data_IF_853317186012
#
_entry.id   IF_853317186012
#
_cell.length_a   1.000
_cell.length_b   1.000
_cell.length_c   1.000
_cell.angle_alpha   90.00
_cell.angle_beta   90.00
_cell.angle_gamma   90.00
#
_symmetry.space_group_name_H-M   'P 1'
#
loop_
_entity.id
_entity.type
_entity.pdbx_description
1 polymer ?
2 water ?
#
# COMPACT_ATOMS: atom_id res chain seq x y z
N UNK A 18 -20.89 -13.53 18.09
CA UNK A 18 -20.85 -13.76 16.66
C UNK A 18 -21.15 -12.49 15.83
N UNK A 19 -21.65 -11.42 16.45
CA UNK A 19 -21.90 -10.16 15.73
C UNK A 19 -20.59 -9.52 15.28
N UNK A 20 -20.43 -9.35 13.97
CA UNK A 20 -19.12 -9.04 13.40
C UNK A 20 -18.54 -7.72 13.89
N UNK A 21 -19.35 -6.78 14.37
CA UNK A 21 -18.78 -5.51 14.83
C UNK A 21 -18.35 -5.57 16.31
N UNK A 22 -18.38 -6.74 16.91
CA UNK A 22 -17.89 -6.96 18.27
C UNK A 22 -16.71 -7.92 18.28
N UNK A 23 -16.18 -8.28 17.12
CA UNK A 23 -15.13 -9.28 17.06
C UNK A 23 -13.82 -8.71 17.63
N UNK A 24 -13.10 -9.49 18.44
CA UNK A 24 -11.76 -9.07 18.89
C UNK A 24 -10.83 -8.92 17.69
N UNK A 25 -10.18 -7.77 17.59
CA UNK A 25 -9.52 -7.38 16.35
C UNK A 25 -8.08 -6.98 16.65
N UNK A 26 -7.14 -7.66 16.02
CA UNK A 26 -5.73 -7.36 16.21
C UNK A 26 -5.20 -6.61 14.98
N UNK A 27 -4.74 -5.38 15.18
CA UNK A 27 -4.24 -4.55 14.09
C UNK A 27 -2.72 -4.69 14.07
N UNK A 28 -2.17 -5.15 12.96
CA UNK A 28 -0.71 -5.35 12.84
C UNK A 28 -0.11 -4.17 12.09
N UNK A 29 0.70 -3.38 12.78
CA UNK A 29 1.26 -2.17 12.23
C UNK A 29 0.58 -0.98 12.87
N UNK A 30 1.36 -0.11 13.52
CA UNK A 30 0.83 1.05 14.23
C UNK A 30 1.16 2.37 13.53
N UNK A 31 1.10 2.38 12.20
CA UNK A 31 1.19 3.63 11.47
C UNK A 31 -0.02 4.51 11.74
N UNK A 32 0.01 5.75 11.24
CA UNK A 32 -1.13 6.65 11.48
C UNK A 32 -2.44 6.03 11.05
N UNK A 33 -2.44 5.31 9.93
CA UNK A 33 -3.64 4.64 9.46
C UNK A 33 -4.23 3.77 10.57
N UNK A 34 -3.38 3.15 11.38
CA UNK A 34 -3.91 2.25 12.40
C UNK A 34 -4.69 3.02 13.46
N UNK A 35 -4.34 4.28 13.71
CA UNK A 35 -5.07 5.06 14.69
C UNK A 35 -6.47 5.40 14.17
N UNK A 36 -6.54 5.95 12.96
CA UNK A 36 -7.82 6.17 12.29
C UNK A 36 -8.67 4.91 12.30
N UNK A 37 -8.08 3.78 11.88
CA UNK A 37 -8.79 2.52 11.82
C UNK A 37 -9.32 2.11 13.18
N UNK A 38 -8.48 2.21 14.20
CA UNK A 38 -8.91 1.85 15.55
C UNK A 38 -10.08 2.71 16.02
N UNK A 39 -10.07 4.01 15.71
CA UNK A 39 -11.20 4.88 16.03
C UNK A 39 -12.44 4.44 15.27
N UNK A 40 -12.28 4.10 13.99
CA UNK A 40 -13.41 3.70 13.16
C UNK A 40 -14.04 2.39 13.66
N UNK A 41 -13.24 1.46 14.18
CA UNK A 41 -13.80 0.21 14.70
C UNK A 41 -14.50 0.45 16.04
N UNK A 42 -13.86 1.23 16.92
CA UNK A 42 -14.41 1.54 18.23
C UNK A 42 -15.72 2.31 18.13
N UNK A 43 -15.86 3.11 17.08
CA UNK A 43 -17.07 3.90 16.87
C UNK A 43 -18.18 3.08 16.25
N UNK A 44 -17.85 1.99 15.55
CA UNK A 44 -18.88 1.14 14.96
C UNK A 44 -19.20 -0.08 15.80
N UNK A 45 -18.56 -0.26 16.95
CA UNK A 45 -18.91 -1.39 17.80
C UNK A 45 -18.07 -1.44 19.05
N UNK A 46 -18.41 -2.40 19.91
CA UNK A 46 -17.72 -2.62 21.18
C UNK A 46 -16.90 -3.90 21.01
N UNK A 47 -15.66 -3.72 20.59
CA UNK A 47 -14.80 -4.84 20.25
C UNK A 47 -13.47 -4.69 20.99
N UNK A 48 -12.92 -5.81 21.43
CA UNK A 48 -11.58 -5.79 21.99
C UNK A 48 -10.58 -5.44 20.89
N UNK A 49 -9.63 -4.56 21.20
CA UNK A 49 -8.70 -4.04 20.19
C UNK A 49 -7.26 -4.29 20.61
N UNK A 50 -6.51 -5.01 19.77
CA UNK A 50 -5.09 -5.21 19.95
C UNK A 50 -4.28 -4.49 18.90
N UNK A 51 -3.02 -4.22 19.19
CA UNK A 51 -2.17 -3.47 18.30
C UNK A 51 -0.76 -4.04 18.39
N UNK A 52 -0.10 -4.10 17.24
CA UNK A 52 1.28 -4.57 17.11
C UNK A 52 2.07 -3.52 16.37
N UNK A 53 3.31 -3.34 16.78
CA UNK A 53 4.27 -2.64 15.97
C UNK A 53 5.64 -3.21 16.26
N UNK A 54 6.47 -3.29 15.23
CA UNK A 54 7.81 -3.82 15.41
C UNK A 54 8.58 -2.97 16.41
N UNK A 55 9.62 -3.53 17.06
CA UNK A 55 10.34 -2.80 18.12
C UNK A 55 11.31 -1.74 17.60
N UNK A 56 10.91 -0.99 16.59
CA UNK A 56 11.65 0.21 16.18
C UNK A 56 11.72 1.21 17.32
N UNK A 57 12.39 2.33 17.09
CA UNK A 57 12.36 3.43 18.05
C UNK A 57 10.94 3.89 18.27
N UNK A 58 10.22 4.19 17.18
CA UNK A 58 8.82 4.57 17.25
C UNK A 58 7.99 3.56 18.03
N UNK A 59 8.12 2.28 17.68
CA UNK A 59 7.31 1.27 18.32
C UNK A 59 7.61 1.17 19.81
N UNK A 60 8.88 1.24 20.18
CA UNK A 60 9.24 1.20 21.59
C UNK A 60 8.63 2.37 22.34
N UNK A 61 8.70 3.56 21.76
CA UNK A 61 8.16 4.75 22.41
C UNK A 61 6.65 4.62 22.62
N UNK A 62 5.93 4.18 21.58
CA UNK A 62 4.52 3.86 21.73
C UNK A 62 4.29 2.76 22.75
N UNK A 63 5.19 1.78 22.80
CA UNK A 63 5.00 0.67 23.72
C UNK A 63 5.00 1.17 25.16
N UNK A 64 5.94 2.05 25.50
CA UNK A 64 5.99 2.64 26.82
C UNK A 64 4.76 3.49 27.09
N UNK A 65 4.49 4.44 26.19
CA UNK A 65 3.30 5.27 26.36
C UNK A 65 2.08 4.43 26.73
N UNK A 66 1.79 3.40 25.92
CA UNK A 66 0.52 2.70 26.07
C UNK A 66 0.46 1.91 27.37
N UNK A 67 1.62 1.50 27.89
CA UNK A 67 1.67 0.78 29.14
C UNK A 67 1.22 1.63 30.32
N UNK A 68 1.17 2.96 30.13
CA UNK A 68 0.75 3.91 31.14
C UNK A 68 -0.70 4.35 30.95
N UNK A 69 -1.04 4.70 29.71
CA UNK A 69 -2.37 5.19 29.37
C UNK A 69 -2.66 4.60 27.99
N UNK A 70 -3.49 3.55 27.91
CA UNK A 70 -3.63 2.82 26.64
C UNK A 70 -4.69 3.43 25.71
N UNK A 71 -4.47 4.69 25.32
CA UNK A 71 -5.44 5.38 24.47
C UNK A 71 -4.69 6.12 23.37
N UNK A 72 -5.25 6.07 22.17
CA UNK A 72 -4.79 6.82 21.02
C UNK A 72 -5.74 7.97 20.78
N UNK A 73 -5.26 8.96 20.02
CA UNK A 73 -6.00 10.18 19.76
C UNK A 73 -5.98 10.49 18.28
N UNK A 74 -7.09 11.01 17.78
CA UNK A 74 -7.26 11.33 16.37
C UNK A 74 -8.00 12.66 16.25
N UNK A 75 -7.54 13.50 15.33
CA UNK A 75 -8.19 14.77 15.00
C UNK A 75 -8.51 14.80 13.50
N UNK A 76 -9.79 14.91 13.16
CA UNK A 76 -10.14 15.23 11.79
C UNK A 76 -9.88 16.70 11.49
N UNK A 77 -9.28 16.96 10.34
CA UNK A 77 -9.00 18.32 9.89
C UNK A 77 -9.46 18.53 8.46
N UNK A 78 -9.70 19.79 8.12
CA UNK A 78 -10.10 20.16 6.77
C UNK A 78 -11.35 19.42 6.32
N UNK A 79 -11.30 18.90 5.09
CA UNK A 79 -12.38 18.07 4.55
C UNK A 79 -12.86 17.03 5.57
N UNK A 80 -11.92 16.32 6.18
CA UNK A 80 -12.24 15.22 7.08
C UNK A 80 -12.96 15.67 8.35
N UNK A 81 -12.80 16.94 8.74
CA UNK A 81 -13.52 17.49 9.88
C UNK A 81 -15.02 17.23 9.81
N UNK A 82 -15.54 17.00 8.60
CA UNK A 82 -16.97 16.81 8.40
C UNK A 82 -17.49 15.54 9.08
N UNK A 83 -16.69 14.46 9.03
CA UNK A 83 -17.08 13.18 9.62
C UNK A 83 -16.07 12.64 10.61
N UNK A 84 -14.97 13.34 10.85
CA UNK A 84 -14.00 12.95 11.87
C UNK A 84 -13.65 14.18 12.69
N UNK A 85 -14.08 14.18 13.96
CA UNK A 85 -13.72 15.19 14.92
C UNK A 85 -12.68 14.62 15.89
N UNK A 86 -12.51 15.26 17.04
CA UNK A 86 -11.60 14.74 18.04
C UNK A 86 -12.14 13.44 18.60
N UNK A 87 -11.30 12.40 18.61
CA UNK A 87 -11.70 11.09 19.13
C UNK A 87 -10.55 10.50 19.94
N UNK A 88 -10.91 9.54 20.78
CA UNK A 88 -9.99 8.80 21.63
C UNK A 88 -10.41 7.34 21.56
N UNK A 89 -9.45 6.43 21.60
CA UNK A 89 -9.77 5.00 21.54
C UNK A 89 -8.80 4.25 22.43
N UNK A 90 -9.34 3.31 23.23
CA UNK A 90 -8.56 2.52 24.14
C UNK A 90 -8.01 1.29 23.43
N UNK A 91 -6.75 0.96 23.70
CA UNK A 91 -6.14 -0.26 23.21
C UNK A 91 -6.12 -1.25 24.36
N UNK A 92 -6.67 -2.44 24.14
CA UNK A 92 -6.74 -3.43 25.20
C UNK A 92 -5.48 -4.26 25.30
N UNK A 93 -4.69 -4.33 24.23
CA UNK A 93 -3.51 -5.18 24.20
C UNK A 93 -2.56 -4.60 23.17
N UNK A 94 -1.31 -4.39 23.58
CA UNK A 94 -0.25 -3.95 22.68
C UNK A 94 0.89 -4.95 22.77
N UNK A 95 1.43 -5.32 21.61
CA UNK A 95 2.51 -6.28 21.51
C UNK A 95 3.53 -5.75 20.53
N UNK A 96 4.77 -6.18 20.71
CA UNK A 96 5.86 -5.84 19.80
C UNK A 96 6.61 -7.08 19.33
N UNK A 97 6.09 -8.27 19.59
CA UNK A 97 6.63 -9.50 19.07
C UNK A 97 5.47 -10.25 18.44
N UNK A 98 5.60 -10.60 17.15
CA UNK A 98 4.49 -11.29 16.49
C UNK A 98 4.28 -12.68 17.06
N UNK A 99 5.29 -13.26 17.71
CA UNK A 99 5.05 -14.51 18.40
C UNK A 99 4.04 -14.37 19.52
N UNK A 100 3.70 -13.14 19.91
CA UNK A 100 2.69 -12.92 20.93
C UNK A 100 1.31 -12.66 20.33
N UNK A 101 1.18 -12.84 19.01
CA UNK A 101 -0.10 -12.62 18.31
C UNK A 101 -0.89 -13.90 18.44
N UNK A 102 -1.48 -14.08 19.61
CA UNK A 102 -2.10 -15.34 20.02
C UNK A 102 -3.31 -15.01 20.89
N UNK A 103 -4.19 -15.99 21.06
CA UNK A 103 -5.38 -15.82 21.88
C UNK A 103 -6.64 -15.91 21.06
N UNK A 104 -7.66 -15.14 21.46
CA UNK A 104 -9.00 -15.30 20.90
C UNK A 104 -9.28 -14.32 19.78
N UNK A 105 -8.24 -13.75 19.18
CA UNK A 105 -8.42 -12.81 18.10
C UNK A 105 -9.14 -13.47 16.94
N UNK A 106 -10.16 -12.80 16.40
CA UNK A 106 -10.90 -13.34 15.29
C UNK A 106 -10.70 -12.56 14.01
N UNK A 107 -10.15 -11.36 14.09
CA UNK A 107 -9.83 -10.57 12.91
C UNK A 107 -8.42 -10.02 13.08
N UNK A 108 -7.60 -10.26 12.05
CA UNK A 108 -6.29 -9.62 11.90
C UNK A 108 -6.39 -8.61 10.79
N UNK A 109 -5.94 -7.39 11.04
CA UNK A 109 -5.90 -6.37 10.01
C UNK A 109 -4.43 -6.00 9.78
N UNK A 110 -3.93 -6.23 8.58
CA UNK A 110 -2.54 -5.89 8.23
C UNK A 110 -2.53 -4.44 7.77
N UNK A 111 -2.15 -3.56 8.68
CA UNK A 111 -1.89 -2.16 8.39
C UNK A 111 -0.46 -1.90 7.92
N UNK A 112 0.41 -2.90 7.95
CA UNK A 112 1.79 -2.76 7.47
C UNK A 112 1.76 -2.66 5.95
N UNK A 113 2.79 -2.11 5.31
CA UNK A 113 2.78 -2.07 3.85
C UNK A 113 2.86 -3.46 3.27
N UNK A 114 2.39 -3.57 2.02
CA UNK A 114 2.16 -4.87 1.41
C UNK A 114 3.43 -5.68 1.21
N UNK A 115 4.61 -5.05 1.02
CA UNK A 115 5.81 -5.83 0.81
C UNK A 115 6.32 -6.46 2.10
N UNK A 116 5.62 -6.27 3.21
CA UNK A 116 5.95 -6.86 4.49
C UNK A 116 4.96 -7.95 4.91
N UNK A 117 3.89 -8.16 4.15
CA UNK A 117 2.91 -9.20 4.45
C UNK A 117 3.59 -10.54 4.68
N UNK A 118 4.48 -10.93 3.76
CA UNK A 118 5.09 -12.26 3.85
C UNK A 118 5.88 -12.42 5.13
N UNK A 119 6.81 -11.50 5.40
CA UNK A 119 7.62 -11.58 6.61
C UNK A 119 6.73 -11.63 7.85
N UNK A 120 5.67 -10.83 7.85
CA UNK A 120 4.79 -10.75 9.01
C UNK A 120 4.00 -12.04 9.16
N UNK A 121 3.28 -12.46 8.12
CA UNK A 121 2.48 -13.67 8.21
C UNK A 121 3.31 -14.89 8.56
N UNK A 122 4.60 -14.91 8.18
CA UNK A 122 5.41 -16.08 8.51
C UNK A 122 5.73 -16.16 9.98
N UNK A 123 5.63 -15.04 10.70
CA UNK A 123 5.92 -15.00 12.12
C UNK A 123 4.69 -15.24 13.00
N UNK A 124 3.48 -15.33 12.43
CA UNK A 124 2.29 -15.42 13.28
C UNK A 124 2.08 -16.88 13.68
N UNK A 125 1.90 -17.15 14.92
CA UNK A 125 1.69 -18.55 15.34
C UNK A 125 0.24 -18.93 15.16
N UNK A 126 -0.08 -19.42 13.95
CA UNK A 126 -1.47 -19.61 13.55
C UNK A 126 -2.19 -20.60 14.44
N UNK A 127 -1.47 -21.57 15.00
CA UNK A 127 -2.10 -22.59 15.84
C UNK A 127 -2.65 -21.97 17.12
N UNK A 128 -2.14 -20.82 17.53
CA UNK A 128 -2.57 -20.16 18.75
C UNK A 128 -3.65 -19.11 18.49
N UNK A 129 -4.27 -19.16 17.31
CA UNK A 129 -5.40 -18.30 16.93
C UNK A 129 -6.53 -19.23 16.52
N UNK A 130 -7.11 -19.96 17.48
CA UNK A 130 -8.12 -20.97 17.13
C UNK A 130 -9.42 -20.39 16.61
N UNK A 131 -9.72 -19.12 16.86
CA UNK A 131 -10.99 -18.51 16.45
C UNK A 131 -10.83 -17.50 15.33
N UNK A 132 -9.73 -17.58 14.59
CA UNK A 132 -9.49 -16.66 13.50
C UNK A 132 -10.50 -16.82 12.39
N UNK A 133 -11.17 -15.74 12.01
CA UNK A 133 -12.16 -15.74 10.92
C UNK A 133 -11.77 -14.88 9.71
N UNK A 134 -10.97 -13.86 9.88
CA UNK A 134 -10.69 -13.04 8.72
C UNK A 134 -9.35 -12.34 8.84
N UNK A 135 -8.71 -12.12 7.70
CA UNK A 135 -7.49 -11.35 7.61
C UNK A 135 -7.69 -10.31 6.54
N UNK A 136 -7.55 -9.04 6.91
CA UNK A 136 -7.87 -7.92 6.02
C UNK A 136 -6.56 -7.24 5.62
N UNK A 137 -6.36 -7.10 4.31
CA UNK A 137 -5.16 -6.49 3.72
C UNK A 137 -5.50 -5.05 3.38
N UNK A 138 -5.08 -4.14 4.25
CA UNK A 138 -5.62 -2.81 4.28
C UNK A 138 -5.13 -1.99 3.09
N UNK A 139 -3.85 -2.09 2.77
CA UNK A 139 -3.29 -1.42 1.58
C UNK A 139 -2.59 -2.48 0.72
N UNK A 140 -3.41 -3.23 0.01
CA UNK A 140 -2.94 -4.41 -0.68
C UNK A 140 -2.08 -4.04 -1.89
N UNK A 141 -1.44 -5.05 -2.46
CA UNK A 141 -0.79 -4.94 -3.75
C UNK A 141 -1.31 -6.07 -4.61
N UNK A 142 -1.01 -6.01 -5.91
CA UNK A 142 -1.42 -7.08 -6.81
C UNK A 142 -0.72 -8.38 -6.45
N UNK A 143 -1.50 -9.42 -6.16
CA UNK A 143 -0.94 -10.70 -5.75
C UNK A 143 -0.91 -10.90 -4.25
N UNK A 144 -1.16 -9.86 -3.48
CA UNK A 144 -1.09 -9.98 -2.03
C UNK A 144 -2.06 -11.05 -1.53
N UNK A 145 -3.32 -11.03 -2.02
CA UNK A 145 -4.31 -11.96 -1.53
C UNK A 145 -4.05 -13.39 -1.97
N UNK A 146 -3.55 -13.58 -3.20
CA UNK A 146 -3.17 -14.93 -3.59
C UNK A 146 -2.07 -15.47 -2.69
N UNK A 147 -1.11 -14.61 -2.34
CA UNK A 147 -0.02 -15.04 -1.47
C UNK A 147 -0.54 -15.37 -0.07
N UNK A 148 -1.37 -14.50 0.49
CA UNK A 148 -1.87 -14.74 1.84
C UNK A 148 -2.72 -16.01 1.86
N UNK A 149 -3.53 -16.22 0.83
CA UNK A 149 -4.26 -17.48 0.72
C UNK A 149 -3.33 -18.68 0.85
N UNK A 150 -2.23 -18.64 0.11
CA UNK A 150 -1.32 -19.76 0.10
C UNK A 150 -0.78 -20.02 1.51
N UNK A 151 -0.32 -18.98 2.19
CA UNK A 151 0.21 -19.12 3.54
C UNK A 151 -0.86 -19.64 4.49
N UNK A 152 -2.07 -19.07 4.42
CA UNK A 152 -3.14 -19.56 5.29
C UNK A 152 -3.45 -21.02 4.99
N UNK A 153 -3.56 -21.36 3.71
CA UNK A 153 -3.92 -22.72 3.36
C UNK A 153 -2.91 -23.71 3.93
N UNK A 154 -1.62 -23.35 3.90
CA UNK A 154 -0.59 -24.20 4.45
C UNK A 154 -0.71 -24.33 5.96
N UNK A 155 -1.19 -23.31 6.67
CA UNK A 155 -1.40 -23.41 8.12
C UNK A 155 -2.76 -24.06 8.51
N UNK A 156 -3.48 -24.66 7.57
CA UNK A 156 -4.79 -25.20 7.89
C UNK A 156 -5.85 -24.15 8.14
N UNK A 157 -5.66 -22.91 7.65
CA UNK A 157 -6.60 -21.82 7.88
C UNK A 157 -7.34 -21.49 6.59
N UNK A 158 -7.55 -22.49 5.73
CA UNK A 158 -8.28 -22.30 4.51
C UNK A 158 -9.65 -21.66 4.73
N UNK A 159 -10.26 -21.88 5.90
CA UNK A 159 -11.56 -21.29 6.19
C UNK A 159 -11.51 -19.78 6.35
N UNK A 160 -10.36 -19.22 6.70
CA UNK A 160 -10.32 -17.79 7.04
C UNK A 160 -10.62 -16.95 5.81
N UNK A 161 -11.40 -15.88 6.00
CA UNK A 161 -11.72 -14.95 4.91
C UNK A 161 -10.59 -13.96 4.73
N UNK A 162 -10.08 -13.86 3.51
CA UNK A 162 -9.01 -12.93 3.15
C UNK A 162 -9.63 -11.81 2.34
N UNK A 163 -9.52 -10.57 2.83
CA UNK A 163 -10.04 -9.42 2.11
C UNK A 163 -8.89 -8.48 1.75
N UNK A 164 -8.77 -8.17 0.46
CA UNK A 164 -7.87 -7.13 -0.04
C UNK A 164 -8.61 -5.82 -0.26
N UNK A 165 -8.06 -4.72 0.26
CA UNK A 165 -8.54 -3.39 -0.10
C UNK A 165 -7.55 -2.75 -1.04
N UNK A 166 -8.06 -1.94 -1.98
CA UNK A 166 -7.21 -1.33 -3.01
C UNK A 166 -6.22 -0.33 -2.43
N UNK A 167 -6.60 0.39 -1.38
CA UNK A 167 -5.67 1.30 -0.74
C UNK A 167 -6.18 1.53 0.66
N UNK A 168 -5.37 2.21 1.45
CA UNK A 168 -5.90 2.74 2.70
C UNK A 168 -6.88 3.86 2.34
N UNK A 169 -7.85 4.09 3.21
CA UNK A 169 -9.03 4.87 2.84
C UNK A 169 -8.97 6.33 3.30
N UNK A 170 -7.83 6.79 3.79
CA UNK A 170 -7.68 8.15 4.30
C UNK A 170 -6.25 8.64 4.11
N UNK A 171 -6.09 9.96 4.18
CA UNK A 171 -4.77 10.59 4.31
C UNK A 171 -4.57 10.93 5.78
N UNK A 172 -3.86 10.06 6.50
CA UNK A 172 -3.63 10.21 7.93
C UNK A 172 -2.14 10.33 8.21
N UNK A 173 -1.79 11.13 9.21
CA UNK A 173 -0.39 11.41 9.52
C UNK A 173 -0.24 11.72 11.01
N UNK A 174 1.01 11.70 11.48
CA UNK A 174 1.23 12.01 12.89
C UNK A 174 1.23 13.52 13.11
N UNK A 175 1.18 13.90 14.39
CA UNK A 175 1.30 15.30 14.78
C UNK A 175 2.72 15.58 15.28
N UNK A 200 3.16 11.95 20.47
CA UNK A 200 3.32 11.99 19.02
C UNK A 200 2.86 10.67 18.37
N UNK A 201 3.53 9.55 18.67
CA UNK A 201 3.21 8.30 17.96
C UNK A 201 1.82 7.77 18.26
N UNK A 202 1.19 8.25 19.33
CA UNK A 202 -0.17 7.87 19.70
C UNK A 202 -1.17 8.94 19.32
N UNK A 203 -0.79 9.87 18.44
CA UNK A 203 -1.61 11.00 18.05
C UNK A 203 -1.53 11.16 16.54
N UNK A 204 -2.69 11.24 15.88
CA UNK A 204 -2.73 11.38 14.43
C UNK A 204 -3.76 12.43 14.03
N UNK A 205 -3.62 12.91 12.81
CA UNK A 205 -4.64 13.74 12.21
C UNK A 205 -4.95 13.20 10.82
N UNK A 206 -6.22 13.26 10.45
CA UNK A 206 -6.69 12.82 9.15
C UNK A 206 -7.13 14.05 8.36
N UNK A 207 -6.49 14.28 7.21
CA UNK A 207 -6.81 15.43 6.35
C UNK A 207 -8.03 15.17 5.47
N UNK A 208 -8.25 13.93 5.05
CA UNK A 208 -9.14 13.63 3.94
C UNK A 208 -9.46 12.14 3.94
N UNK A 209 -10.61 11.80 3.37
CA UNK A 209 -11.01 10.42 3.14
C UNK A 209 -11.19 10.17 1.66
N UNK A 210 -11.01 8.91 1.27
CA UNK A 210 -11.06 8.51 -0.14
C UNK A 210 -12.50 8.52 -0.65
N UNK A 211 -12.66 8.68 -1.97
CA UNK A 211 -13.97 8.62 -2.61
C UNK A 211 -14.55 7.22 -2.55
N UNK A 212 -13.81 6.24 -3.06
CA UNK A 212 -14.21 4.86 -3.08
C UNK A 212 -12.99 3.98 -2.83
N UNK A 213 -13.27 2.74 -2.43
CA UNK A 213 -12.29 1.69 -2.19
C UNK A 213 -12.80 0.45 -2.89
N UNK A 214 -11.93 -0.25 -3.60
CA UNK A 214 -12.27 -1.54 -4.17
C UNK A 214 -11.84 -2.64 -3.20
N UNK A 215 -12.70 -3.64 -3.02
CA UNK A 215 -12.36 -4.74 -2.12
C UNK A 215 -12.91 -6.03 -2.66
N UNK A 216 -12.35 -7.13 -2.16
CA UNK A 216 -12.81 -8.47 -2.54
C UNK A 216 -12.33 -9.45 -1.49
N UNK A 217 -13.05 -10.57 -1.35
CA UNK A 217 -12.48 -11.74 -0.70
C UNK A 217 -12.15 -12.78 -1.76
N UNK A 218 -11.53 -13.86 -1.30
CA UNK A 218 -11.02 -14.84 -2.23
C UNK A 218 -12.11 -15.57 -3.00
N UNK A 219 -13.37 -15.49 -2.57
CA UNK A 219 -14.43 -16.26 -3.21
C UNK A 219 -15.26 -15.41 -4.17
N UNK A 220 -14.91 -14.14 -4.34
CA UNK A 220 -15.72 -13.27 -5.14
C UNK A 220 -17.10 -13.04 -4.57
N UNK A 221 -17.29 -13.26 -3.27
CA UNK A 221 -18.56 -12.88 -2.68
C UNK A 221 -18.82 -11.42 -3.00
N UNK A 222 -20.03 -10.98 -2.76
CA UNK A 222 -20.36 -9.57 -2.91
C UNK A 222 -20.64 -8.90 -1.58
N UNK A 223 -21.02 -9.67 -0.57
CA UNK A 223 -21.50 -9.16 0.71
C UNK A 223 -21.56 -10.22 1.81
N UNK A 224 -20.43 -10.89 2.04
CA UNK A 224 -20.24 -11.62 3.28
C UNK A 224 -20.45 -10.68 4.47
N UNK A 225 -20.51 -11.28 5.66
CA UNK A 225 -20.60 -10.51 6.89
C UNK A 225 -19.42 -9.56 7.04
N UNK A 226 -18.21 -10.06 6.81
CA UNK A 226 -17.03 -9.20 6.96
C UNK A 226 -17.09 -8.04 5.99
N UNK A 227 -17.42 -8.32 4.74
CA UNK A 227 -17.50 -7.26 3.74
C UNK A 227 -18.55 -6.23 4.12
N UNK A 228 -19.70 -6.69 4.62
CA UNK A 228 -20.73 -5.78 5.12
C UNK A 228 -20.21 -4.96 6.30
N UNK A 229 -19.48 -5.59 7.22
CA UNK A 229 -18.88 -4.84 8.32
C UNK A 229 -17.93 -3.77 7.80
N UNK A 230 -17.01 -4.14 6.90
CA UNK A 230 -16.10 -3.14 6.32
C UNK A 230 -16.86 -1.99 5.65
N UNK A 231 -17.90 -2.31 4.88
CA UNK A 231 -18.69 -1.24 4.26
C UNK A 231 -19.26 -0.33 5.33
N UNK A 232 -19.83 -0.91 6.39
CA UNK A 232 -20.37 -0.11 7.49
C UNK A 232 -19.31 0.77 8.11
N UNK A 233 -18.11 0.23 8.33
CA UNK A 233 -17.02 1.02 8.91
C UNK A 233 -16.73 2.21 8.03
N UNK A 234 -16.64 1.98 6.72
CA UNK A 234 -16.18 3.03 5.84
C UNK A 234 -17.29 4.01 5.51
N UNK A 235 -18.54 3.56 5.55
CA UNK A 235 -19.68 4.45 5.29
C UNK A 235 -19.70 5.63 6.25
N UNK A 236 -19.27 5.43 7.49
CA UNK A 236 -19.19 6.51 8.46
C UNK A 236 -18.48 7.74 7.92
N UNK A 237 -17.67 7.60 6.86
CA UNK A 237 -16.97 8.72 6.25
C UNK A 237 -17.37 8.91 4.79
N UNK A 238 -18.52 8.38 4.39
CA UNK A 238 -19.05 8.57 3.03
C UNK A 238 -18.14 7.94 1.98
N UNK A 239 -17.41 6.90 2.36
CA UNK A 239 -16.51 6.23 1.43
C UNK A 239 -17.30 5.13 0.74
N UNK A 240 -17.26 5.13 -0.59
CA UNK A 240 -17.88 4.05 -1.35
C UNK A 240 -17.02 2.80 -1.28
N UNK A 241 -17.68 1.64 -1.21
CA UNK A 241 -17.02 0.35 -1.32
C UNK A 241 -17.57 -0.38 -2.54
N UNK A 242 -16.68 -0.86 -3.40
CA UNK A 242 -17.07 -1.54 -4.64
C UNK A 242 -16.58 -2.99 -4.62
N UNK A 243 -17.46 -4.00 -4.52
CA UNK A 243 -16.99 -5.39 -4.46
C UNK A 243 -16.49 -5.84 -5.82
N UNK A 244 -15.42 -6.64 -5.82
CA UNK A 244 -14.81 -7.14 -7.04
C UNK A 244 -14.91 -8.66 -7.09
N UNK A 245 -14.71 -9.24 -8.28
CA UNK A 245 -14.99 -10.67 -8.44
C UNK A 245 -13.90 -11.57 -7.86
N UNK A 246 -12.70 -11.05 -7.63
CA UNK A 246 -11.63 -11.81 -7.00
C UNK A 246 -10.63 -10.80 -6.44
N UNK A 247 -9.68 -11.32 -5.67
CA UNK A 247 -8.74 -10.46 -4.95
C UNK A 247 -7.94 -9.59 -5.93
N UNK A 248 -7.44 -10.18 -7.01
CA UNK A 248 -6.64 -9.44 -7.98
C UNK A 248 -7.47 -8.37 -8.68
N UNK A 249 -8.77 -8.64 -8.86
CA UNK A 249 -9.65 -7.67 -9.51
C UNK A 249 -9.95 -6.45 -8.63
N UNK A 250 -9.69 -6.52 -7.33
CA UNK A 250 -9.63 -5.34 -6.45
C UNK A 250 -8.22 -4.72 -6.40
N UNK A 251 -7.19 -5.57 -6.34
CA UNK A 251 -5.84 -5.07 -6.10
C UNK A 251 -5.34 -4.26 -7.29
N UNK A 252 -5.85 -4.56 -8.47
CA UNK A 252 -5.50 -3.85 -9.67
C UNK A 252 -5.77 -2.35 -9.54
N UNK A 253 -6.52 -1.94 -8.53
CA UNK A 253 -6.85 -0.53 -8.28
C UNK A 253 -5.95 0.10 -7.23
N UNK A 254 -4.75 -0.45 -7.01
CA UNK A 254 -3.82 0.15 -6.06
C UNK A 254 -3.00 1.21 -6.80
N UNK A 255 -3.29 2.48 -6.53
CA UNK A 255 -2.77 3.57 -7.33
C UNK A 255 -1.25 3.59 -7.26
N UNK A 256 -0.69 3.25 -6.10
CA UNK A 256 0.74 3.45 -5.91
C UNK A 256 1.57 2.52 -6.79
N UNK A 257 1.03 1.35 -7.15
CA UNK A 257 1.75 0.49 -8.08
C UNK A 257 1.97 1.18 -9.44
N UNK A 258 1.07 2.05 -9.84
CA UNK A 258 1.13 2.67 -11.14
C UNK A 258 1.99 3.93 -11.13
N UNK A 259 1.90 4.69 -10.04
CA UNK A 259 2.38 6.05 -10.02
C UNK A 259 3.75 6.16 -9.37
N UNK A 260 4.00 5.43 -8.29
CA UNK A 260 5.29 5.58 -7.62
C UNK A 260 6.48 5.16 -8.47
N UNK A 261 6.48 3.99 -9.10
CA UNK A 261 7.70 3.54 -9.75
C UNK A 261 8.19 4.52 -10.81
N UNK A 262 7.35 5.00 -11.74
CA UNK A 262 7.90 5.94 -12.75
C UNK A 262 8.43 7.23 -12.16
N UNK A 263 7.77 7.76 -11.13
CA UNK A 263 8.25 9.00 -10.52
C UNK A 263 9.43 8.72 -9.59
N UNK A 264 9.33 7.68 -8.77
CA UNK A 264 10.33 7.47 -7.75
C UNK A 264 11.63 6.93 -8.32
N UNK A 265 11.56 6.22 -9.44
CA UNK A 265 12.70 5.54 -10.01
C UNK A 265 13.26 6.26 -11.24
N UNK A 266 12.81 7.49 -11.48
CA UNK A 266 13.41 8.34 -12.49
C UNK A 266 14.85 8.67 -12.12
N UNK A 267 15.72 8.64 -13.13
CA UNK A 267 17.12 9.01 -12.93
C UNK A 267 17.27 10.18 -11.97
N UNK A 268 16.53 11.26 -12.19
CA UNK A 268 16.77 12.45 -11.37
C UNK A 268 16.26 12.22 -9.96
N UNK A 269 15.26 11.37 -9.78
CA UNK A 269 14.82 11.10 -8.42
C UNK A 269 15.78 10.16 -7.72
N UNK A 270 16.28 9.15 -8.42
CA UNK A 270 17.25 8.25 -7.81
C UNK A 270 18.51 8.99 -7.40
N UNK A 271 18.91 10.01 -8.18
CA UNK A 271 20.10 10.79 -7.84
C UNK A 271 19.87 11.57 -6.56
N UNK A 272 18.69 12.19 -6.41
CA UNK A 272 18.37 12.91 -5.18
C UNK A 272 18.30 11.97 -4.00
N UNK A 273 17.74 10.78 -4.21
CA UNK A 273 17.68 9.76 -3.16
C UNK A 273 19.07 9.36 -2.69
N UNK A 274 19.97 9.06 -3.61
CA UNK A 274 21.26 8.46 -3.23
C UNK A 274 22.39 9.47 -3.05
N UNK A 275 22.11 10.77 -3.20
CA UNK A 275 23.09 11.83 -2.95
C UNK A 275 22.42 12.81 -2.00
N UNK A 276 22.41 12.50 -0.70
CA UNK A 276 21.55 13.24 0.23
C UNK A 276 21.88 14.71 0.36
N UNK A 277 23.00 15.18 -0.15
CA UNK A 277 23.39 16.58 0.03
C UNK A 277 22.91 17.47 -1.10
N UNK A 278 22.52 16.91 -2.22
CA UNK A 278 22.12 17.77 -3.31
C UNK A 278 20.70 18.30 -3.04
N UNK A 279 20.36 19.38 -3.72
CA UNK A 279 19.09 20.05 -3.45
C UNK A 279 17.92 19.09 -3.55
N UNK A 280 16.94 19.31 -2.70
CA UNK A 280 15.79 18.44 -2.62
C UNK A 280 15.00 18.45 -3.92
N UNK A 281 14.44 17.29 -4.25
CA UNK A 281 13.52 17.13 -5.35
C UNK A 281 12.12 16.92 -4.78
N UNK A 282 11.11 17.21 -5.61
CA UNK A 282 9.71 17.02 -5.25
C UNK A 282 9.14 15.98 -6.19
N UNK A 283 8.46 14.99 -5.61
CA UNK A 283 8.11 13.80 -6.37
C UNK A 283 7.20 14.11 -7.56
N UNK A 284 6.35 15.12 -7.47
CA UNK A 284 5.34 15.36 -8.50
C UNK A 284 5.64 16.60 -9.35
N UNK A 285 6.69 17.34 -9.06
CA UNK A 285 7.00 18.53 -9.84
C UNK A 285 7.70 18.16 -11.14
N UNK A 286 7.63 19.09 -12.08
CA UNK A 286 8.32 18.99 -13.37
C UNK A 286 9.80 19.29 -13.24
N UNK A 287 10.55 18.82 -14.22
CA UNK A 287 11.99 19.05 -14.25
C UNK A 287 12.23 20.57 -14.32
N UNK A 288 13.24 21.07 -13.61
CA UNK A 288 14.27 20.37 -12.83
C UNK A 288 14.00 20.23 -11.34
N UNK A 289 12.79 20.56 -10.89
CA UNK A 289 12.46 20.48 -9.47
C UNK A 289 11.92 19.12 -9.08
N UNK A 290 11.47 18.32 -10.03
CA UNK A 290 11.08 16.96 -9.77
C UNK A 290 11.18 16.19 -11.06
N UNK A 291 10.62 14.99 -11.09
CA UNK A 291 10.91 14.10 -12.22
C UNK A 291 9.97 14.24 -13.42
N UNK A 292 8.82 14.89 -13.29
CA UNK A 292 7.83 14.82 -14.36
C UNK A 292 8.39 15.46 -15.62
N UNK A 293 8.33 14.70 -16.71
CA UNK A 293 8.79 15.10 -18.03
C UNK A 293 8.29 14.04 -18.99
N UNK A 294 8.44 14.22 -20.30
CA UNK A 294 7.94 13.21 -21.23
C UNK A 294 8.50 11.81 -21.03
N UNK A 295 9.79 11.67 -20.69
CA UNK A 295 10.34 10.32 -20.56
C UNK A 295 9.71 9.60 -19.36
N UNK A 296 9.49 10.32 -18.26
CA UNK A 296 8.91 9.72 -17.07
C UNK A 296 7.45 9.37 -17.30
N UNK A 297 6.72 10.27 -17.98
CA UNK A 297 5.34 9.99 -18.35
C UNK A 297 5.27 8.79 -19.27
N UNK A 298 6.25 8.65 -20.16
CA UNK A 298 6.30 7.47 -21.01
C UNK A 298 6.44 6.20 -20.19
N UNK A 299 7.23 6.26 -19.11
CA UNK A 299 7.38 5.11 -18.21
C UNK A 299 6.08 4.81 -17.48
N UNK A 300 5.33 5.86 -17.13
CA UNK A 300 4.04 5.70 -16.49
C UNK A 300 3.09 4.99 -17.43
N UNK A 301 2.90 5.52 -18.63
CA UNK A 301 2.08 4.83 -19.61
C UNK A 301 2.60 3.43 -19.89
N UNK A 302 3.92 3.26 -19.99
CA UNK A 302 4.46 1.96 -20.33
C UNK A 302 4.26 0.94 -19.22
N UNK A 303 4.43 1.38 -17.97
CA UNK A 303 4.24 0.44 -16.86
C UNK A 303 2.79 -0.02 -16.77
N UNK A 304 1.82 0.87 -17.05
CA UNK A 304 0.43 0.46 -17.10
C UNK A 304 0.18 -0.53 -18.24
N UNK A 305 0.84 -0.34 -19.38
CA UNK A 305 0.78 -1.36 -20.43
C UNK A 305 1.28 -2.70 -19.90
N UNK A 306 2.37 -2.69 -19.13
CA UNK A 306 2.94 -3.93 -18.64
C UNK A 306 1.98 -4.65 -17.68
N UNK A 307 1.32 -3.91 -16.78
CA UNK A 307 0.39 -4.54 -15.85
C UNK A 307 -0.79 -5.15 -16.59
N UNK A 308 -1.28 -4.49 -17.63
CA UNK A 308 -2.33 -5.06 -18.45
C UNK A 308 -1.91 -6.43 -18.99
N UNK A 309 -0.67 -6.52 -19.52
CA UNK A 309 -0.18 -7.81 -19.99
C UNK A 309 -0.26 -8.85 -18.89
N UNK A 310 0.23 -8.49 -17.70
CA UNK A 310 0.33 -9.46 -16.61
C UNK A 310 -1.06 -9.79 -16.07
N UNK A 311 -1.86 -8.75 -15.81
CA UNK A 311 -3.21 -8.96 -15.31
C UNK A 311 -4.02 -9.83 -16.27
N UNK A 312 -3.94 -9.52 -17.56
CA UNK A 312 -4.63 -10.31 -18.55
C UNK A 312 -4.18 -11.77 -18.50
N UNK A 313 -2.87 -11.99 -18.40
CA UNK A 313 -2.37 -13.35 -18.29
C UNK A 313 -2.95 -14.08 -17.09
N UNK A 314 -3.19 -13.37 -15.99
CA UNK A 314 -3.75 -13.93 -14.78
C UNK A 314 -5.26 -14.03 -14.84
N UNK A 315 -5.87 -13.68 -15.97
CA UNK A 315 -7.31 -13.74 -16.13
C UNK A 315 -8.08 -12.53 -15.65
N UNK A 316 -7.44 -11.36 -15.58
CA UNK A 316 -8.04 -10.19 -14.97
C UNK A 316 -7.95 -9.03 -15.96
N UNK A 317 -9.02 -8.24 -16.02
CA UNK A 317 -9.05 -7.15 -16.96
C UNK A 317 -8.22 -5.97 -16.44
N UNK A 318 -7.58 -5.27 -17.36
CA UNK A 318 -6.85 -4.05 -17.00
C UNK A 318 -7.82 -2.96 -16.60
N UNK A 319 -7.31 -2.00 -15.82
CA UNK A 319 -8.11 -0.82 -15.47
C UNK A 319 -7.95 0.23 -16.56
N UNK A 320 -8.82 1.24 -16.56
CA UNK A 320 -8.62 2.48 -17.31
C UNK A 320 -7.86 3.42 -16.40
N UNK A 321 -6.55 3.55 -16.62
CA UNK A 321 -5.68 4.26 -15.68
C UNK A 321 -6.14 5.70 -15.49
N UNK A 322 -6.36 6.42 -16.59
CA UNK A 322 -6.67 7.85 -16.46
C UNK A 322 -8.04 8.07 -15.81
N UNK A 323 -9.04 7.26 -16.13
CA UNK A 323 -10.32 7.37 -15.42
C UNK A 323 -10.16 7.05 -13.94
N UNK A 324 -9.41 6.00 -13.62
CA UNK A 324 -9.12 5.69 -12.22
C UNK A 324 -8.51 6.89 -11.51
N UNK A 325 -7.45 7.46 -12.09
CA UNK A 325 -6.76 8.57 -11.43
C UNK A 325 -7.69 9.76 -11.27
N UNK A 326 -8.40 10.13 -12.33
CA UNK A 326 -9.19 11.35 -12.26
C UNK A 326 -10.44 11.14 -11.42
N UNK A 327 -11.19 10.07 -11.69
CA UNK A 327 -12.53 9.91 -11.13
C UNK A 327 -12.55 9.14 -9.81
N UNK A 328 -11.62 8.22 -9.57
CA UNK A 328 -11.59 7.52 -8.28
C UNK A 328 -10.66 8.15 -7.25
N UNK A 329 -9.85 9.16 -7.64
CA UNK A 329 -8.78 9.69 -6.78
C UNK A 329 -8.73 11.22 -6.70
N UNK A 330 -8.19 11.90 -7.73
CA UNK A 330 -8.00 13.35 -7.65
C UNK A 330 -8.29 14.00 -9.00
N UNK A 331 -9.37 14.74 -9.15
CA UNK A 331 -9.78 15.23 -10.48
C UNK A 331 -9.07 16.51 -10.88
N UNK A 332 -9.01 16.70 -12.19
CA UNK A 332 -8.54 17.97 -12.72
C UNK A 332 -9.61 18.46 -13.69
N UNK A 333 -9.67 19.77 -13.91
CA UNK A 333 -10.73 20.34 -14.75
C UNK A 333 -10.71 19.74 -16.14
N UNK A 334 -11.89 19.72 -16.76
CA UNK A 334 -12.01 19.12 -18.09
C UNK A 334 -11.39 19.98 -19.17
N UNK A 335 -11.12 21.24 -18.87
CA UNK A 335 -10.41 22.09 -19.80
C UNK A 335 -8.94 21.68 -19.91
N UNK A 336 -8.42 20.91 -18.95
CA UNK A 336 -7.08 20.36 -19.06
C UNK A 336 -7.15 18.93 -19.57
N UNK A 337 -7.83 18.03 -18.84
CA UNK A 337 -8.00 16.66 -19.27
C UNK A 337 -9.46 16.45 -19.65
N UNK A 338 -9.76 16.30 -20.94
CA UNK A 338 -11.14 16.23 -21.38
C UNK A 338 -11.78 14.90 -20.93
N UNK A 339 -13.12 14.88 -20.86
CA UNK A 339 -13.80 13.62 -20.60
C UNK A 339 -13.53 12.62 -21.72
N UNK A 340 -13.34 13.12 -22.93
CA UNK A 340 -13.01 12.22 -24.03
C UNK A 340 -11.71 11.48 -23.76
N UNK A 341 -10.70 12.20 -23.28
CA UNK A 341 -9.43 11.55 -22.98
C UNK A 341 -9.59 10.49 -21.88
N UNK A 342 -10.40 10.80 -20.87
CA UNK A 342 -10.63 9.90 -19.75
C UNK A 342 -11.36 8.65 -20.20
N UNK A 343 -12.50 8.83 -20.85
CA UNK A 343 -13.35 7.69 -21.18
C UNK A 343 -12.70 6.82 -22.23
N UNK A 344 -11.93 7.40 -23.13
CA UNK A 344 -11.37 6.65 -24.25
C UNK A 344 -9.90 6.30 -24.03
N UNK A 345 -9.30 6.72 -22.92
CA UNK A 345 -7.86 6.51 -22.67
C UNK A 345 -7.34 5.17 -23.17
N UNK A 346 -7.97 4.02 -22.85
CA UNK A 346 -7.32 2.74 -23.20
C UNK A 346 -7.24 2.51 -24.70
N UNK A 347 -8.08 3.14 -25.50
CA UNK A 347 -7.98 3.04 -26.95
C UNK A 347 -7.16 4.17 -27.58
N UNK A 348 -6.64 5.11 -26.79
CA UNK A 348 -5.86 6.20 -27.38
C UNK A 348 -4.48 5.69 -27.80
N UNK A 349 -3.87 6.30 -28.81
CA UNK A 349 -2.51 5.90 -29.17
C UNK A 349 -1.54 6.21 -28.05
N UNK A 350 -0.44 5.45 -27.93
CA UNK A 350 0.52 5.69 -26.85
C UNK A 350 0.88 7.16 -26.65
N UNK A 351 1.23 7.88 -27.74
CA UNK A 351 1.65 9.26 -27.56
C UNK A 351 0.52 10.12 -27.02
N UNK A 352 -0.74 9.81 -27.39
CA UNK A 352 -1.83 10.61 -26.86
C UNK A 352 -2.14 10.25 -25.43
N UNK A 353 -1.98 8.97 -25.06
CA UNK A 353 -2.03 8.61 -23.66
C UNK A 353 -1.02 9.43 -22.86
N UNK A 354 0.20 9.56 -23.40
CA UNK A 354 1.24 10.26 -22.66
C UNK A 354 0.93 11.74 -22.57
N UNK A 355 0.56 12.35 -23.69
CA UNK A 355 0.10 13.74 -23.64
C UNK A 355 -0.94 13.89 -22.53
N UNK A 356 -1.96 13.02 -22.51
CA UNK A 356 -3.03 13.20 -21.52
C UNK A 356 -2.48 13.11 -20.11
N UNK A 357 -1.59 12.15 -19.88
CA UNK A 357 -1.01 11.98 -18.56
C UNK A 357 -0.15 13.15 -18.17
N UNK A 358 0.68 13.67 -19.11
CA UNK A 358 1.48 14.83 -18.78
C UNK A 358 0.61 15.99 -18.38
N UNK A 359 -0.46 16.23 -19.14
CA UNK A 359 -1.39 17.32 -18.82
C UNK A 359 -1.99 17.09 -17.44
N UNK A 360 -2.44 15.85 -17.17
CA UNK A 360 -2.98 15.54 -15.85
C UNK A 360 -2.03 15.95 -14.74
N UNK A 361 -0.75 15.53 -14.84
CA UNK A 361 0.17 15.82 -13.75
C UNK A 361 0.56 17.29 -13.69
N UNK A 362 0.56 17.97 -14.83
CA UNK A 362 0.73 19.42 -14.78
C UNK A 362 -0.43 20.07 -14.06
N UNK A 363 -1.66 19.67 -14.40
CA UNK A 363 -2.85 20.29 -13.81
C UNK A 363 -2.94 20.04 -12.32
N UNK A 364 -2.47 18.87 -11.86
CA UNK A 364 -2.50 18.50 -10.44
C UNK A 364 -1.71 19.48 -9.59
N UNK A 365 -0.66 20.09 -10.15
CA UNK A 365 0.21 21.00 -9.41
C UNK A 365 -0.33 22.43 -9.26
N UNK A 366 -1.39 22.77 -9.97
CA UNK A 366 -1.93 24.12 -9.97
C UNK A 366 -3.15 24.19 -9.05
N UNK A 379 -5.73 18.17 -2.17
CA UNK A 379 -4.48 17.50 -1.82
C UNK A 379 -3.31 18.32 -2.36
N UNK A 380 -2.14 18.22 -1.70
CA UNK A 380 -1.01 19.11 -1.96
C UNK A 380 0.14 18.30 -2.56
N UNK A 381 0.01 17.95 -3.83
CA UNK A 381 1.07 17.21 -4.49
C UNK A 381 2.36 18.01 -4.54
N UNK A 382 2.26 19.32 -4.76
CA UNK A 382 3.45 20.17 -4.81
C UNK A 382 4.32 20.06 -3.57
N UNK A 383 3.80 19.55 -2.48
CA UNK A 383 4.50 19.55 -1.21
C UNK A 383 5.27 18.26 -0.94
N UNK A 384 4.96 17.17 -1.67
CA UNK A 384 5.60 15.88 -1.43
C UNK A 384 7.07 15.97 -1.82
N UNK A 385 7.95 15.92 -0.84
CA UNK A 385 9.38 15.93 -1.07
C UNK A 385 9.88 14.52 -1.35
N UNK A 386 11.01 14.42 -2.03
CA UNK A 386 11.65 13.12 -2.25
C UNK A 386 12.59 12.86 -1.08
N UNK A 387 12.37 11.75 -0.38
CA UNK A 387 13.18 11.44 0.78
C UNK A 387 14.48 10.79 0.33
N UNK A 388 15.52 10.97 1.13
CA UNK A 388 16.84 10.44 0.80
C UNK A 388 17.22 9.28 1.71
N UNK A 389 18.24 8.55 1.29
CA UNK A 389 18.92 7.62 2.18
C UNK A 389 19.27 8.33 3.47
N UNK A 390 19.31 7.55 4.55
CA UNK A 390 19.48 8.05 5.90
C UNK A 390 20.15 6.96 6.71
N UNK A 391 20.86 7.37 7.77
CA UNK A 391 21.44 6.43 8.71
C UNK A 391 20.54 6.25 9.92
N UNK A 392 20.59 5.06 10.51
CA UNK A 392 19.90 4.76 11.75
C UNK A 392 20.86 4.96 12.92
N UNK A 393 20.36 4.67 14.12
CA UNK A 393 21.16 4.84 15.35
C UNK A 393 22.49 4.09 15.28
N UNK A 394 22.54 2.94 14.61
CA UNK A 394 23.80 2.22 14.39
C UNK A 394 24.61 2.77 13.22
N UNK A 395 24.20 3.88 12.62
CA UNK A 395 24.91 4.44 11.47
C UNK A 395 24.89 3.50 10.27
N UNK A 396 23.86 2.67 10.15
CA UNK A 396 23.63 1.90 8.94
C UNK A 396 22.69 2.66 8.01
N UNK A 397 23.02 2.66 6.72
CA UNK A 397 22.20 3.37 5.75
C UNK A 397 20.94 2.60 5.40
N UNK A 398 19.85 3.34 5.26
CA UNK A 398 18.55 2.80 4.91
C UNK A 398 18.00 3.51 3.69
N UNK A 399 17.21 2.84 2.97
CA UNK A 399 16.31 3.46 2.02
C UNK A 399 15.03 3.90 2.71
N UNK A 400 14.41 5.00 2.27
CA UNK A 400 13.08 5.34 2.75
C UNK A 400 12.02 4.48 2.07
N UNK A 401 10.81 4.51 2.66
CA UNK A 401 9.69 3.68 2.20
C UNK A 401 9.42 3.85 0.72
N UNK A 402 9.41 5.08 0.24
CA UNK A 402 9.43 5.35 -1.19
C UNK A 402 10.89 5.58 -1.59
N UNK A 403 11.49 4.70 -2.42
CA UNK A 403 10.93 3.62 -3.25
C UNK A 403 11.06 2.19 -2.73
N UNK A 404 11.56 1.99 -1.50
CA UNK A 404 11.88 0.62 -1.09
C UNK A 404 10.64 -0.29 -1.21
N UNK A 405 9.49 0.17 -0.70
CA UNK A 405 8.27 -0.61 -0.84
C UNK A 405 7.94 -0.84 -2.32
N UNK A 406 8.01 0.22 -3.13
CA UNK A 406 7.59 0.14 -4.53
C UNK A 406 8.48 -0.78 -5.32
N UNK A 407 9.79 -0.75 -5.05
CA UNK A 407 10.71 -1.68 -5.68
C UNK A 407 10.36 -3.14 -5.32
N UNK A 408 10.11 -3.41 -4.04
CA UNK A 408 9.75 -4.78 -3.65
C UNK A 408 8.46 -5.25 -4.33
N UNK A 409 7.42 -4.42 -4.30
CA UNK A 409 6.16 -4.81 -4.93
C UNK A 409 6.35 -5.06 -6.41
N UNK A 410 7.09 -4.18 -7.08
CA UNK A 410 7.28 -4.33 -8.50
C UNK A 410 8.20 -5.49 -8.83
N UNK A 411 9.24 -5.71 -8.03
CA UNK A 411 10.12 -6.87 -8.29
C UNK A 411 9.35 -8.18 -8.15
N UNK A 412 8.46 -8.28 -7.15
CA UNK A 412 7.66 -9.49 -7.02
C UNK A 412 6.85 -9.75 -8.30
N UNK A 413 6.20 -8.69 -8.84
CA UNK A 413 5.39 -8.87 -10.04
C UNK A 413 6.26 -9.18 -11.25
N UNK A 414 7.43 -8.57 -11.33
CA UNK A 414 8.32 -8.87 -12.44
C UNK A 414 8.74 -10.33 -12.41
N UNK A 415 9.13 -10.85 -11.24
CA UNK A 415 9.48 -12.27 -11.15
C UNK A 415 8.31 -13.15 -11.47
N UNK A 416 7.10 -12.76 -11.04
CA UNK A 416 5.91 -13.50 -11.41
C UNK A 416 5.74 -13.53 -12.92
N UNK A 417 5.89 -12.37 -13.55
CA UNK A 417 5.70 -12.27 -14.98
C UNK A 417 6.64 -13.18 -15.73
N UNK A 418 7.92 -13.19 -15.36
CA UNK A 418 8.86 -14.05 -16.05
C UNK A 418 8.53 -15.53 -15.89
N UNK A 419 8.05 -15.92 -14.71
CA UNK A 419 7.55 -17.28 -14.53
C UNK A 419 6.41 -17.60 -15.47
N UNK A 420 5.56 -16.62 -15.79
CA UNK A 420 4.39 -16.85 -16.63
C UNK A 420 4.62 -16.49 -18.07
N UNK A 421 5.85 -16.21 -18.45
CA UNK A 421 6.22 -15.93 -19.83
C UNK A 421 5.62 -14.62 -20.35
N UNK A 422 5.38 -13.62 -19.50
CA UNK A 422 5.01 -12.30 -19.99
C UNK A 422 6.15 -11.33 -19.71
N UNK A 423 6.38 -10.45 -20.66
CA UNK A 423 7.49 -9.51 -20.62
C UNK A 423 6.93 -8.17 -20.17
N UNK A 424 7.65 -7.50 -19.28
CA UNK A 424 7.28 -6.17 -18.80
C UNK A 424 8.47 -5.23 -18.98
N UNK A 425 8.68 -4.71 -20.21
CA UNK A 425 9.93 -3.96 -20.47
C UNK A 425 10.06 -2.70 -19.65
N UNK A 426 8.95 -2.04 -19.30
CA UNK A 426 9.09 -0.79 -18.57
C UNK A 426 9.46 -1.09 -17.13
N UNK A 427 8.71 -2.01 -16.50
CA UNK A 427 9.10 -2.50 -15.17
C UNK A 427 10.57 -2.92 -15.15
N UNK A 428 10.97 -3.68 -16.15
CA UNK A 428 12.35 -4.16 -16.16
C UNK A 428 13.35 -3.00 -16.24
N UNK A 429 13.05 -1.99 -17.05
CA UNK A 429 13.97 -0.86 -17.19
C UNK A 429 14.01 -0.04 -15.91
N UNK A 430 12.86 0.18 -15.26
CA UNK A 430 12.85 0.87 -13.98
C UNK A 430 13.64 0.10 -12.90
N UNK A 431 13.53 -1.21 -12.88
CA UNK A 431 14.23 -1.95 -11.83
C UNK A 431 15.73 -2.08 -12.13
N UNK A 432 16.11 -2.23 -13.40
CA UNK A 432 17.53 -2.19 -13.76
C UNK A 432 18.15 -0.86 -13.36
N UNK A 433 17.46 0.23 -13.65
CA UNK A 433 17.94 1.56 -13.27
C UNK A 433 18.10 1.67 -11.77
N UNK A 434 17.08 1.25 -11.01
CA UNK A 434 17.19 1.32 -9.57
C UNK A 434 18.35 0.49 -9.07
N UNK A 435 18.51 -0.72 -9.61
CA UNK A 435 19.55 -1.62 -9.09
C UNK A 435 20.94 -1.07 -9.34
N UNK A 436 21.17 -0.44 -10.49
CA UNK A 436 22.50 0.10 -10.76
C UNK A 436 22.81 1.27 -9.83
N UNK A 437 21.87 2.22 -9.70
CA UNK A 437 21.99 3.27 -8.70
C UNK A 437 22.26 2.72 -7.31
N UNK A 438 21.52 1.68 -6.91
CA UNK A 438 21.69 1.14 -5.57
C UNK A 438 23.08 0.54 -5.39
N UNK A 439 23.52 -0.29 -6.35
CA UNK A 439 24.88 -0.83 -6.31
C UNK A 439 25.90 0.28 -6.19
N UNK A 440 25.75 1.34 -6.99
CA UNK A 440 26.72 2.43 -6.91
C UNK A 440 26.71 3.05 -5.53
N UNK A 441 25.54 3.14 -4.90
CA UNK A 441 25.50 3.77 -3.59
C UNK A 441 26.17 2.89 -2.53
N UNK A 442 25.98 1.57 -2.63
CA UNK A 442 26.54 0.66 -1.64
C UNK A 442 28.05 0.66 -1.72
N UNK A 443 28.60 0.88 -2.92
CA UNK A 443 30.03 0.94 -3.09
C UNK A 443 30.60 2.26 -2.57
N UNK A 444 29.83 3.34 -2.68
CA UNK A 444 30.27 4.60 -2.09
C UNK A 444 30.37 4.48 -0.58
N UNK A 445 29.35 3.92 0.06
CA UNK A 445 29.31 3.87 1.53
C UNK A 445 29.93 2.59 2.09
N UNK A 446 30.06 1.53 1.29
CA UNK A 446 30.53 0.25 1.77
C UNK A 446 29.43 -0.65 2.27
N UNK A 447 29.41 -1.89 1.78
CA UNK A 447 28.33 -2.83 2.10
C UNK A 447 28.23 -3.08 3.61
N UNK A 448 29.35 -3.01 4.33
CA UNK A 448 29.31 -3.23 5.77
C UNK A 448 28.51 -2.14 6.47
N UNK A 449 28.41 -0.96 5.87
CA UNK A 449 27.71 0.17 6.48
C UNK A 449 26.28 0.32 5.97
N UNK A 450 25.73 -0.73 5.36
CA UNK A 450 24.36 -0.72 4.85
C UNK A 450 23.50 -1.65 5.67
N UNK A 451 22.29 -1.18 5.99
CA UNK A 451 21.31 -2.05 6.64
C UNK A 451 20.95 -3.18 5.67
N UNK A 452 20.67 -4.37 6.19
CA UNK A 452 20.46 -5.53 5.30
C UNK A 452 19.28 -5.38 4.36
N UNK A 453 18.34 -4.47 4.64
CA UNK A 453 17.26 -4.21 3.70
C UNK A 453 17.79 -3.76 2.34
N UNK A 454 19.01 -3.24 2.30
CA UNK A 454 19.62 -2.81 1.06
C UNK A 454 20.24 -3.96 0.26
N UNK A 455 20.38 -5.15 0.86
CA UNK A 455 21.23 -6.19 0.30
C UNK A 455 20.50 -7.45 -0.14
N UNK A 456 19.19 -7.52 0.06
CA UNK A 456 18.44 -8.70 -0.32
C UNK A 456 16.97 -8.51 -0.01
N UNK A 457 16.16 -9.42 -0.55
CA UNK A 457 14.73 -9.39 -0.32
C UNK A 457 14.17 -10.80 -0.53
N UNK A 458 12.92 -10.98 -0.14
CA UNK A 458 12.23 -12.25 -0.31
C UNK A 458 11.23 -12.19 -1.46
N UNK A 459 11.46 -11.30 -2.44
CA UNK A 459 10.53 -11.16 -3.56
C UNK A 459 10.43 -12.46 -4.34
N UNK A 460 11.54 -13.18 -4.47
CA UNK A 460 11.59 -14.45 -5.18
C UNK A 460 10.61 -15.48 -4.58
N UNK A 461 10.61 -15.64 -3.27
CA UNK A 461 9.70 -16.63 -2.69
C UNK A 461 8.24 -16.19 -2.83
N UNK A 462 7.98 -14.90 -2.63
CA UNK A 462 6.63 -14.38 -2.77
C UNK A 462 6.08 -14.68 -4.16
N UNK A 463 6.85 -14.36 -5.19
CA UNK A 463 6.44 -14.63 -6.57
C UNK A 463 6.15 -16.11 -6.78
N UNK A 464 6.99 -16.99 -6.22
CA UNK A 464 6.76 -18.42 -6.38
C UNK A 464 5.48 -18.85 -5.67
N UNK A 465 5.23 -18.29 -4.51
CA UNK A 465 4.01 -18.62 -3.78
C UNK A 465 2.79 -18.08 -4.50
N UNK A 466 2.87 -16.88 -5.05
CA UNK A 466 1.72 -16.36 -5.78
C UNK A 466 1.41 -17.27 -6.96
N UNK A 467 2.43 -17.65 -7.73
CA UNK A 467 2.24 -18.47 -8.94
C UNK A 467 1.60 -19.79 -8.57
N UNK A 468 2.10 -20.39 -7.49
CA UNK A 468 1.61 -21.66 -6.99
C UNK A 468 0.13 -21.56 -6.64
N UNK A 469 -0.27 -20.54 -5.89
CA UNK A 469 -1.68 -20.37 -5.56
C UNK A 469 -2.52 -20.16 -6.82
N UNK A 470 -2.08 -19.25 -7.68
CA UNK A 470 -2.82 -18.93 -8.89
C UNK A 470 -3.03 -20.16 -9.75
N UNK A 471 -1.97 -20.96 -9.95
CA UNK A 471 -2.08 -22.14 -10.80
C UNK A 471 -3.01 -23.20 -10.22
N UNK A 472 -3.20 -23.20 -8.91
CA UNK A 472 -4.05 -24.19 -8.24
C UNK A 472 -5.53 -23.88 -8.37
N UNK A 473 -5.90 -22.84 -9.11
CA UNK A 473 -7.30 -22.45 -9.30
C UNK A 473 -7.63 -22.29 -10.78
N UNK A 474 -6.74 -22.70 -11.67
CA UNK A 474 -6.81 -22.37 -13.09
C UNK A 474 -6.29 -23.54 -13.94
#
# INVERSE_FOLDING_TARGET
>A
HHHHHHSSGRENLYFQGHMHNTLPTLILGAGPAAIQLAVDISATGDARLGLYNRPSTKGERLKQYLALTPTLYLQGTGKAQATQKESSVTIDCYIDQLAQAVGDWQRLILAVPADHYYAVLQQIPWAALPQLKSVILLSSSMGSGLMVQNLLNAAGKRDVEVISLSSYYADTKYIRAETQDISANTQDINAGTQDIGAIQPYRAYTKAFKQRIYLANQWGNAGSAEMSWLTAVLARHHIDTLPCSNLLAAERFSITNYVHPPLALADTTLQALFYPEQRSQYLYKTQPEGPVCPAVIADLAGLADDYKRLLNRLGVEEINLLRFLNDDNYPVPASMVSRRWIDEFPQLPPLEQQYALFVRYTALLVDPYSTPDEQGRFYDFSAVKVATVYQDANALWHLPRVPLEDVHKLRTLLLLAGALDVVMPTAQRLLQRFQQALKAFIDRVGEEHCHPSLLGDDCDRQAAIIEQQWRSQT
#
